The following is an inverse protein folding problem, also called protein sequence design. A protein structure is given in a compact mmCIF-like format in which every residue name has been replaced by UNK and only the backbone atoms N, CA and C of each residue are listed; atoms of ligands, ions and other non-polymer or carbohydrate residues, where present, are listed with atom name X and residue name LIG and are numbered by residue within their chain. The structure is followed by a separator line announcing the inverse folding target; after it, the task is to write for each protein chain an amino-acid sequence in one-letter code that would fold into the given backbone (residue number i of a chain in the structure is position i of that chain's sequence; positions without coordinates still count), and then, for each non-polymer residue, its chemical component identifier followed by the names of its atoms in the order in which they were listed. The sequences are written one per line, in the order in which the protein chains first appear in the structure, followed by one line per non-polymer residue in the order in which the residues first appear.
data_IF_847382913729
#
_entry.id   IF_847382913729
#
_cell.length_a   1.000
_cell.length_b   1.000
_cell.length_c   1.000
_cell.angle_alpha   90.00
_cell.angle_beta   90.00
_cell.angle_gamma   90.00
#
_symmetry.space_group_name_H-M   'P 1'
#
loop_
_entity.id
_entity.type
_entity.pdbx_description
1 polymer ?
#
# COMPACT_ATOMS: atom_id res chain seq x y z
N UNK A 1 -17.76 -36.64 13.00
CA UNK A 1 -16.54 -36.23 12.42
C UNK A 1 -16.52 -34.29 13.17
N UNK A 2 -15.37 -34.15 13.59
CA UNK A 2 -15.06 -32.92 14.05
C UNK A 2 -15.06 -31.96 12.63
N UNK A 3 -16.17 -30.83 12.60
CA UNK A 3 -15.76 -30.08 11.20
C UNK A 3 -14.26 -29.29 11.29
N UNK A 4 -13.60 -29.40 10.62
CA UNK A 4 -12.31 -28.83 10.38
C UNK A 4 -12.46 -27.39 10.78
N UNK A 5 -12.07 -26.58 11.74
CA UNK A 5 -12.41 -24.98 12.43
C UNK A 5 -11.29 -25.12 11.69
N UNK A 6 -11.75 -23.81 10.47
CA UNK A 6 -10.71 -23.17 9.51
C UNK A 6 -10.58 -22.20 10.53
N UNK A 7 -9.09 -22.04 11.01
CA UNK A 7 -8.70 -20.97 11.37
C UNK A 7 -8.40 -19.65 10.36
N UNK A 8 -9.14 -18.82 10.35
CA UNK A 8 -8.83 -17.18 9.94
C UNK A 8 -8.09 -17.18 11.06
N UNK A 9 -7.18 -16.88 10.21
CA UNK A 9 -5.86 -16.11 10.82
C UNK A 9 -6.41 -14.79 11.19
N UNK A 10 -5.45 -13.95 11.99
CA UNK A 10 -6.36 -12.89 12.45
C UNK A 10 -6.30 -11.47 11.31
N UNK A 11 -7.47 -11.32 11.29
CA UNK A 11 -7.54 -10.13 10.21
C UNK A 11 -6.56 -8.99 10.02
N UNK A 12 -6.67 -9.05 8.72
CA UNK A 12 -5.42 -7.85 8.30
C UNK A 12 -5.55 -6.52 8.75
N UNK A 13 -4.64 -5.98 9.67
CA UNK A 13 -4.91 -4.81 10.12
C UNK A 13 -5.55 -3.96 9.38
N UNK A 14 -6.54 -2.96 9.30
CA UNK A 14 -7.07 -2.07 9.29
C UNK A 14 -6.25 -0.54 8.34
N UNK A 15 -6.26 -0.44 6.76
CA UNK A 15 -5.59 0.36 6.04
C UNK A 15 -4.60 0.09 5.46
N UNK A 16 -4.38 -1.30 5.59
CA UNK A 16 -3.18 -2.06 4.82
C UNK A 16 -3.52 -2.27 3.41
N UNK A 17 -2.88 -2.01 2.53
CA UNK A 17 -2.95 -2.39 0.85
C UNK A 17 -1.91 -2.47 0.37
N UNK A 18 -1.64 -3.05 -0.61
CA UNK A 18 -0.74 -3.67 -1.12
C UNK A 18 -0.32 -3.23 -2.81
N UNK A 19 0.37 -2.71 -3.00
CA UNK A 19 0.72 -2.58 -4.70
C UNK A 19 0.88 -3.57 -5.55
N UNK A 20 -0.41 -4.27 -6.63
CA UNK A 20 -0.26 -5.55 -6.79
C UNK A 20 0.71 -4.81 -8.64
N UNK A 21 0.13 -4.30 -8.95
CA UNK A 21 1.17 -3.66 -10.47
C UNK A 21 1.59 -2.54 -10.27
N UNK A 22 2.88 -2.39 -10.04
CA UNK A 22 3.79 -0.77 -9.43
C UNK A 22 3.95 -0.17 -10.91
N UNK A 23 3.84 -0.48 -12.01
CA UNK A 23 3.96 -0.29 -13.03
C UNK A 23 2.79 0.75 -13.35
N UNK A 24 1.78 -0.03 -13.94
CA UNK A 24 0.32 0.75 -14.09
C UNK A 24 -0.10 1.26 -12.82
N UNK A 25 0.32 1.52 -11.55
CA UNK A 25 -0.53 2.27 -10.74
C UNK A 25 0.62 3.69 -10.97
N UNK A 26 1.92 3.98 -11.25
CA UNK A 26 3.26 4.80 -11.40
C UNK A 26 2.69 5.30 -13.03
N UNK A 27 1.91 4.78 -13.71
CA UNK A 27 1.08 5.50 -15.39
C UNK A 27 -0.39 5.70 -14.75
N UNK A 28 -0.90 5.07 -14.12
CA UNK A 28 -2.05 6.18 -13.85
C UNK A 28 -1.95 7.54 -13.13
N UNK A 29 -1.56 7.21 -11.78
CA UNK A 29 -0.78 8.58 -11.47
C UNK A 29 0.00 9.39 -12.27
N UNK A 30 1.05 9.48 -12.87
CA UNK A 30 0.86 9.95 -14.58
C UNK A 30 0.53 10.74 -15.01
N UNK A 31 -0.95 10.14 -15.55
CA UNK A 31 -1.31 10.57 -16.24
C UNK A 31 -2.31 11.50 -15.34
N UNK A 32 -3.14 11.40 -14.08
CA UNK A 32 -3.84 11.90 -13.17
C UNK A 32 -2.91 13.20 -12.94
N UNK A 33 -1.59 13.38 -12.94
CA UNK A 33 -0.79 14.38 -12.52
C UNK A 33 -0.45 15.33 -13.49
N UNK A 34 -0.77 14.69 -14.49
CA UNK A 34 0.12 15.29 -15.72
C UNK A 34 1.65 15.10 -16.01
N UNK A 35 2.40 14.35 -15.55
CA UNK A 35 3.67 13.67 -15.59
C UNK A 35 3.68 12.75 -16.15
N UNK A 36 4.33 12.65 -17.36
CA UNK A 36 4.07 11.36 -18.54
C UNK A 36 5.11 10.68 -18.03
N UNK A 37 6.53 11.45 -17.49
CA UNK A 37 7.55 10.51 -17.34
C UNK A 37 7.95 9.61 -15.47
N UNK A 38 6.13 9.44 -15.45
CA UNK A 38 6.25 8.87 -13.94
C UNK A 38 6.71 7.43 -13.58
N UNK A 39 7.17 7.22 -12.77
CA UNK A 39 7.75 5.42 -12.52
C UNK A 39 7.05 5.26 -11.20
N UNK A 40 7.56 4.06 -10.52
CA UNK A 40 7.29 3.92 -9.40
C UNK A 40 8.49 4.23 -8.46
N UNK A 41 9.27 4.20 -8.50
CA UNK A 41 10.68 5.13 -8.23
C UNK A 41 10.33 6.08 -7.58
N UNK A 42 9.36 7.16 -8.52
CA UNK A 42 9.05 8.47 -8.25
C UNK A 42 7.90 8.65 -7.36
N UNK A 43 6.91 7.25 -7.38
CA UNK A 43 5.61 7.65 -6.80
C UNK A 43 6.40 7.08 -4.77
N UNK A 44 6.58 6.51 -5.40
CA UNK A 44 7.51 5.49 -4.08
C UNK A 44 7.67 6.50 -2.87
N UNK A 45 9.01 7.50 -3.78
CA UNK A 45 9.65 8.50 -3.05
C UNK A 45 8.68 9.55 -2.43
N UNK A 46 7.21 9.87 -3.03
CA UNK A 46 6.22 10.38 -2.83
C UNK A 46 5.85 10.07 -1.06
N UNK A 47 4.85 8.47 -1.53
CA UNK A 47 4.70 7.76 -0.64
C UNK A 47 5.48 7.77 0.80
N UNK A 48 6.98 7.74 0.56
CA UNK A 48 8.07 8.02 1.61
C UNK A 48 7.75 9.12 2.87
N UNK A 49 7.10 10.34 1.98
CA UNK A 49 7.19 11.54 2.06
C UNK A 49 5.54 11.75 3.27
N UNK A 50 4.85 10.57 3.07
CA UNK A 50 3.79 10.83 4.08
C UNK A 50 3.94 9.72 5.41
N UNK A 51 5.44 9.52 5.66
CA UNK A 51 6.03 8.98 6.77
C UNK A 51 5.75 10.02 7.99
N UNK A 52 6.62 10.73 7.36
CA UNK A 52 6.58 12.25 8.57
C UNK A 52 5.35 12.71 8.46
N UNK A 53 4.09 12.61 7.94
CA UNK A 53 2.90 13.60 7.61
C UNK A 53 2.11 12.79 8.71
N UNK A 54 2.66 11.38 9.21
CA UNK A 54 1.52 10.35 9.61
C UNK A 54 0.16 9.99 8.80
N UNK A 55 0.41 10.39 7.32
CA UNK A 55 -0.72 9.46 6.48
C UNK A 55 -0.65 8.27 6.09
N UNK A 56 0.75 7.63 5.47
CA UNK A 56 0.85 6.54 5.76
C UNK A 56 2.03 6.12 6.71
N UNK A 57 1.70 4.77 7.05
CA UNK A 57 3.26 4.26 7.49
C UNK A 57 3.68 3.00 6.68
N UNK A 58 4.73 2.71 7.38
CA UNK A 58 5.13 0.74 6.79
C UNK A 58 4.70 -0.15 7.83
N UNK A 59 3.73 -0.93 7.17
CA UNK A 59 2.90 -1.70 7.97
C UNK A 59 3.91 -2.64 9.11
N UNK A 60 3.68 -3.26 10.27
CA UNK A 60 4.64 -4.13 11.18
C UNK A 60 5.27 -5.10 10.59
N UNK A 61 4.91 -5.56 9.87
CA UNK A 61 4.79 -6.38 9.28
C UNK A 61 5.92 -5.75 7.45
N UNK A 62 6.99 -5.77 7.61
CA UNK A 62 7.74 -5.59 6.20
C UNK A 62 7.27 -6.38 5.09
N UNK A 63 6.46 -5.78 4.33
CA UNK A 63 6.52 -6.53 2.93
C UNK A 63 6.84 -5.44 1.77
N UNK A 64 7.04 -5.82 0.51
CA UNK A 64 7.12 -5.36 -0.78
C UNK A 64 5.72 -5.14 -0.89
N UNK A 65 5.96 -3.75 -1.30
CA UNK A 65 4.91 -3.26 -2.28
C UNK A 65 3.61 -2.67 -1.20
N UNK A 66 3.69 -3.00 0.09
CA UNK A 66 2.48 -3.36 1.28
C UNK A 66 2.97 -1.84 1.82
N UNK A 67 2.12 -0.90 2.09
CA UNK A 67 1.65 0.29 2.90
C UNK A 67 0.40 0.09 3.78
N UNK A 68 0.58 0.89 4.97
CA UNK A 68 -0.69 1.04 5.55
C UNK A 68 -1.00 2.51 5.95
N UNK A 69 -2.45 2.77 5.46
CA UNK A 69 -2.57 4.47 6.12
C UNK A 69 -2.80 4.18 7.50
N UNK A 70 -2.37 5.12 8.52
CA UNK A 70 -2.74 5.47 9.74
C UNK A 70 -3.85 5.93 10.19
N UNK A 71 -4.69 6.54 9.56
CA UNK A 71 -6.48 6.81 9.30
C UNK A 71 -6.72 6.33 8.91
N UNK A 72 -7.93 5.20 9.38
CA UNK A 72 -8.91 4.40 8.03
C UNK A 72 -9.53 5.71 7.47
N UNK A 73 -9.74 5.84 5.75
CA UNK A 73 -10.16 6.57 5.08
C UNK A 73 -11.53 6.34 5.44
#
# INVERSE_FOLDING_TARGET
PPARRLSLGPPAPPGIFKIEDSAQVARLWGIRKNRPAMNYDKLSRSIRQYYKKGIIRKPDISQRLVYQFVHPI
#
